data_IF_662985351549
#
_entry.id   IF_662985351549
#
_cell.length_a   1.000
_cell.length_b   1.000
_cell.length_c   1.000
_cell.angle_alpha   90.00
_cell.angle_beta   90.00
_cell.angle_gamma   90.00
#
_symmetry.space_group_name_H-M   'P 1'
#
loop_
_entity.id
_entity.type
_entity.pdbx_description
1 polymer ?
#
# COMPACT_ATOMS: atom_id res chain seq x y z
N UNK A 1 -6.63 -11.36 -23.05
CA UNK A 1 -6.58 -11.06 -21.79
C UNK A 1 -6.21 -9.80 -22.04
N UNK A 2 -6.68 -8.36 -21.24
CA UNK A 2 -6.14 -7.34 -21.66
C UNK A 2 -4.41 -6.99 -20.93
N UNK A 3 -3.35 -6.38 -21.48
CA UNK A 3 -2.65 -6.44 -20.72
C UNK A 3 -2.61 -5.22 -19.51
N UNK A 4 -3.43 -4.54 -19.86
CA UNK A 4 -3.66 -3.81 -18.72
C UNK A 4 -4.33 -4.03 -17.11
N UNK A 5 -4.64 -5.22 -17.61
CA UNK A 5 -5.84 -6.11 -16.73
C UNK A 5 -4.87 -7.29 -16.03
N UNK A 6 -3.96 -7.37 -16.56
CA UNK A 6 -2.77 -8.04 -15.88
C UNK A 6 -1.92 -6.98 -15.37
N UNK A 7 -0.98 -5.91 -15.46
CA UNK A 7 -0.16 -5.01 -15.10
C UNK A 7 -1.05 -3.97 -13.67
N UNK A 8 -2.56 -3.97 -13.41
CA UNK A 8 -3.46 -3.85 -12.78
C UNK A 8 -3.08 -4.80 -11.40
N UNK A 9 -3.50 -6.30 -11.97
CA UNK A 9 -3.36 -7.14 -11.02
C UNK A 9 -1.89 -7.46 -10.41
N UNK A 10 -0.83 -7.24 -11.07
CA UNK A 10 0.28 -7.14 -10.10
C UNK A 10 0.50 -5.87 -9.91
N UNK A 11 0.13 -5.05 -9.81
CA UNK A 11 0.33 -3.67 -8.77
C UNK A 11 -0.64 -4.08 -7.49
N UNK A 12 -1.76 -4.25 -8.03
CA UNK A 12 -2.52 -4.82 -6.55
C UNK A 12 -1.59 -5.81 -5.33
N UNK A 13 -0.72 -7.16 -6.53
CA UNK A 13 -0.09 -7.75 -5.49
C UNK A 13 0.66 -7.17 -4.73
N UNK A 14 1.71 -6.04 -5.47
CA UNK A 14 2.94 -5.62 -4.98
C UNK A 14 2.24 -4.14 -3.41
N UNK A 15 1.48 -3.73 -3.75
CA UNK A 15 0.20 -2.49 -2.79
C UNK A 15 0.01 -3.58 -1.39
N UNK A 16 -0.66 -4.74 -2.17
CA UNK A 16 -0.91 -5.08 -0.76
C UNK A 16 0.52 -6.66 0.21
N UNK A 17 0.93 -6.48 -0.22
CA UNK A 17 2.10 -7.26 0.50
C UNK A 17 3.39 -6.41 1.10
N UNK A 18 3.03 -4.93 0.00
CA UNK A 18 3.85 -3.52 1.08
C UNK A 18 3.20 -3.36 2.17
N UNK A 19 1.62 -2.99 2.04
CA UNK A 19 0.78 -2.35 3.58
C UNK A 19 1.13 -3.78 4.59
N UNK A 20 1.23 -5.28 3.94
CA UNK A 20 0.97 -6.17 5.16
C UNK A 20 2.21 -6.16 6.17
N UNK A 21 3.23 -5.68 5.39
CA UNK A 21 4.50 -5.65 5.90
C UNK A 21 4.53 -4.32 6.39
N UNK A 22 4.31 -3.37 6.16
CA UNK A 22 3.88 -2.24 6.75
C UNK A 22 3.32 -2.57 8.37
N UNK A 23 2.03 -2.87 7.74
CA UNK A 23 1.06 -3.19 9.19
C UNK A 23 1.63 -4.07 10.22
N UNK A 24 2.68 -5.25 9.93
CA UNK A 24 3.25 -6.14 10.63
C UNK A 24 4.42 -5.47 11.53
N UNK A 25 5.18 -4.84 10.60
CA UNK A 25 6.29 -3.81 11.65
C UNK A 25 5.31 -3.02 12.49
N UNK A 26 4.55 -2.31 12.20
CA UNK A 26 3.58 -1.55 13.11
C UNK A 26 3.24 -2.40 14.38
N UNK A 27 2.65 -3.42 14.13
CA UNK A 27 1.80 -4.63 15.31
C UNK A 27 3.02 -5.07 16.34
N UNK A 28 4.47 -5.20 15.45
CA UNK A 28 5.19 -5.94 16.28
C UNK A 28 6.23 -4.59 17.11
N UNK A 29 5.95 -3.06 16.64
CA UNK A 29 6.50 -1.88 17.54
C UNK A 29 5.75 -1.61 18.41
N UNK A 30 4.45 -1.52 17.84
CA UNK A 30 3.25 -1.29 19.23
C UNK A 30 3.45 -2.39 20.02
N UNK A 31 3.21 -3.83 20.03
CA UNK A 31 3.49 -5.02 20.69
C UNK A 31 4.45 -4.82 21.54
N UNK A 32 5.68 -4.02 21.24
CA UNK A 32 7.38 -4.11 22.28
C UNK A 32 6.95 -2.86 23.08
N UNK A 33 6.24 -1.72 22.50
CA UNK A 33 6.86 -0.37 23.13
C UNK A 33 4.79 0.10 22.81
N UNK A 34 3.77 0.11 23.69
CA UNK A 34 2.43 0.43 23.39
C UNK A 34 2.17 1.88 23.61
N UNK A 35 3.19 2.56 23.93
CA UNK A 35 3.45 4.15 24.61
C UNK A 35 3.41 4.60 22.86
N UNK A 36 4.48 4.41 22.20
CA UNK A 36 4.30 4.51 20.72
C UNK A 36 3.29 4.53 19.46
N UNK A 37 2.48 4.30 20.37
CA UNK A 37 1.06 3.84 19.26
C UNK A 37 0.65 5.12 18.27
N UNK A 38 0.43 6.27 19.30
CA UNK A 38 0.56 7.55 18.67
C UNK A 38 0.94 8.17 17.64
N UNK A 39 2.79 7.72 18.21
CA UNK A 39 3.64 8.71 17.57
C UNK A 39 4.17 7.72 15.93
N UNK A 40 3.59 6.69 16.31
CA UNK A 40 3.66 5.74 14.83
C UNK A 40 2.48 5.78 14.23
N UNK A 41 1.59 5.69 14.41
CA UNK A 41 0.34 5.79 13.55
C UNK A 41 0.08 6.93 12.14
N UNK A 42 1.05 8.33 12.95
CA UNK A 42 1.11 8.84 11.88
C UNK A 42 2.53 8.41 10.62
N UNK A 43 3.47 7.70 11.00
CA UNK A 43 4.37 7.31 10.04
C UNK A 43 3.33 5.77 9.14
N UNK A 44 2.30 5.25 9.68
CA UNK A 44 2.30 4.42 9.24
C UNK A 44 1.56 4.91 8.22
N UNK A 45 0.02 5.95 8.32
CA UNK A 45 -0.51 7.01 7.44
C UNK A 45 0.03 7.26 6.44
N UNK A 46 1.55 8.36 6.36
CA UNK A 46 2.14 8.66 5.44
C UNK A 46 2.62 7.24 4.69
N UNK A 47 3.25 6.24 5.24
CA UNK A 47 3.15 4.85 4.55
C UNK A 47 2.24 4.39 3.47
N UNK A 48 1.05 4.34 4.11
CA UNK A 48 -0.13 3.91 3.34
C UNK A 48 0.03 4.67 2.45
N UNK A 49 -0.23 5.92 2.86
CA UNK A 49 -0.66 6.92 1.61
C UNK A 49 0.53 7.25 0.16
N UNK A 50 1.57 6.52 0.84
CA UNK A 50 2.56 6.29 -0.50
C UNK A 50 2.72 4.99 -1.41
N UNK A 51 2.02 3.73 -0.89
CA UNK A 51 1.51 2.62 -1.43
C UNK A 51 0.95 2.55 -2.02
N UNK A 52 -0.64 3.18 -1.49
CA UNK A 52 -1.82 3.60 -2.05
C UNK A 52 -1.29 4.65 -3.35
N UNK A 53 -0.72 5.10 -3.35
CA UNK A 53 -0.05 6.51 -4.13
C UNK A 53 -0.30 5.59 -5.83
N UNK A 54 0.96 4.88 -5.38
CA UNK A 54 1.39 3.89 -6.81
C UNK A 54 0.08 3.50 -7.44
N UNK A 55 -0.68 2.93 -6.41
CA UNK A 55 -1.87 1.71 -6.61
C UNK A 55 -2.92 2.46 -7.78
N UNK A 56 -3.10 4.23 -7.06
CA UNK A 56 -4.07 4.73 -8.03
C UNK A 56 -3.66 5.24 -8.87
N UNK A 57 -2.24 5.69 -9.58
CA UNK A 57 -1.34 6.07 -10.71
C UNK A 57 -1.84 4.66 -11.86
N UNK A 58 -1.51 3.71 -11.27
CA UNK A 58 -1.67 2.19 -12.26
C UNK A 58 -3.27 1.61 -12.64
N UNK A 59 -3.65 2.21 -11.41
CA UNK A 59 -5.54 2.47 -11.63
C UNK A 59 -5.88 3.54 -13.06
N UNK A 60 -5.07 4.61 -12.59
CA UNK A 60 -5.57 5.39 -13.94
C UNK A 60 -5.16 5.46 -15.30
N UNK A 61 -3.41 4.70 -15.05
CA UNK A 61 -2.86 4.49 -16.73
C UNK A 61 -4.11 3.48 -17.20
N UNK A 62 -4.40 2.69 -15.92
CA UNK A 62 -5.32 1.32 -16.55
C UNK A 62 -6.22 1.86 -17.62
N UNK A 63 -6.83 2.56 -16.58
CA UNK A 63 -8.60 2.99 -16.95
C UNK A 63 -8.10 4.33 -18.61
N UNK A 64 -6.81 4.87 -18.50
CA UNK A 64 -6.87 5.47 -19.47
C UNK A 64 -6.45 4.89 -21.03
N UNK A 65 -5.82 3.48 -20.99
CA UNK A 65 -4.84 3.05 -21.95
C UNK A 65 -6.18 2.06 -22.56
N UNK A 66 -7.18 1.68 -21.94
CA UNK A 66 -8.33 0.93 -22.07
C UNK A 66 -9.68 1.80 -22.47
N UNK A 67 -9.48 3.15 -22.56
CA UNK A 67 -10.74 4.11 -23.49
C UNK A 67 -9.98 4.45 -24.22
#
# INVERSE_FOLDING_TARGET
MDVSALALGIACLGVSVGEGLLVASYLSSTARQPELQSKLMTGVFMGVAFIEGTFFVTLAMTLFLRG
#
